data_IF_596953170789
#
_entry.id   IF_596953170789
#
_cell.length_a   1.000
_cell.length_b   1.000
_cell.length_c   1.000
_cell.angle_alpha   90.00
_cell.angle_beta   90.00
_cell.angle_gamma   90.00
#
_symmetry.space_group_name_H-M   'P 1'
#
loop_
_entity.id
_entity.type
_entity.pdbx_description
1 polymer ?
#
# COMPACT_ATOMS: atom_id res chain seq x y z
N UNK A 1 -51.17 -12.76 70.04
CA UNK A 1 -50.68 -14.03 71.09
C UNK A 1 -49.54 -13.04 71.12
N UNK A 2 -49.41 -12.35 72.28
CA UNK A 2 -49.54 -12.73 73.66
C UNK A 2 -47.94 -12.69 73.49
N UNK A 3 -47.16 -12.04 74.83
CA UNK A 3 -47.45 -11.22 76.06
C UNK A 3 -46.40 -10.69 76.25
N UNK A 4 -46.37 -9.50 76.84
CA UNK A 4 -45.86 -9.07 78.50
C UNK A 4 -44.92 -10.32 79.08
N UNK A 5 -44.22 -9.73 79.46
CA UNK A 5 -43.58 -9.40 80.72
C UNK A 5 -42.83 -8.05 81.50
N UNK A 6 -43.64 -7.83 82.74
CA UNK A 6 -43.13 -6.56 82.94
C UNK A 6 -42.14 -6.59 84.65
N UNK A 7 -42.46 -5.45 85.23
CA UNK A 7 -41.83 -4.83 86.52
C UNK A 7 -40.48 -5.25 87.11
N UNK A 8 -39.58 -4.13 88.02
CA UNK A 8 -40.55 -3.14 88.79
C UNK A 8 -39.24 -2.72 89.30
N UNK A 9 -39.61 -0.87 89.56
CA UNK A 9 -39.31 -0.15 90.50
C UNK A 9 -37.70 -0.37 91.53
N UNK A 10 -36.66 0.26 92.09
CA UNK A 10 -37.09 1.03 92.92
C UNK A 10 -35.75 1.98 93.24
N UNK A 11 -35.81 3.33 94.02
CA UNK A 11 -35.10 4.55 93.71
C UNK A 11 -35.18 4.60 95.86
N UNK A 12 -34.10 5.07 96.66
CA UNK A 12 -33.41 5.92 96.48
C UNK A 12 -31.73 6.42 96.94
N UNK A 13 -31.01 7.11 96.87
CA UNK A 13 -30.42 7.60 97.59
C UNK A 13 -28.93 8.42 97.70
N UNK A 14 -28.67 9.37 97.47
CA UNK A 14 -28.18 10.67 97.65
C UNK A 14 -26.43 9.87 98.15
N UNK A 15 -25.90 10.64 97.01
CA UNK A 15 -24.43 11.35 98.24
C UNK A 15 -23.97 12.48 96.62
N UNK A 16 -23.40 13.57 97.63
CA UNK A 16 -22.81 15.05 96.80
C UNK A 16 -21.64 14.43 96.88
N UNK A 17 -20.49 14.84 95.40
CA UNK A 17 -19.57 15.73 95.51
C UNK A 17 -19.25 16.11 94.60
N UNK A 18 -18.97 17.35 94.34
CA UNK A 18 -17.50 18.20 93.43
C UNK A 18 -17.96 18.58 92.22
N UNK A 19 -18.93 19.76 91.83
CA UNK A 19 -18.44 20.34 90.50
C UNK A 19 -16.99 20.85 90.59
N UNK A 20 -16.32 20.11 90.05
CA UNK A 20 -14.51 20.22 89.38
C UNK A 20 -14.64 21.30 87.93
N UNK A 21 -14.94 23.03 88.31
CA UNK A 21 -14.56 23.73 87.09
C UNK A 21 -13.59 23.45 86.53
N UNK A 22 -13.18 22.80 85.44
CA UNK A 22 -12.26 22.94 84.65
C UNK A 22 -11.73 24.41 83.60
N UNK A 23 -10.83 24.75 84.80
CA UNK A 23 -10.27 26.34 84.16
C UNK A 23 -9.63 25.82 82.99
N UNK A 24 -9.59 26.16 81.84
CA UNK A 24 -8.31 25.51 80.29
C UNK A 24 -7.29 26.34 81.27
N UNK A 25 -6.65 25.17 80.72
CA UNK A 25 -4.80 25.36 81.16
C UNK A 25 -4.37 26.51 79.67
N UNK A 26 -3.79 27.95 80.09
CA UNK A 26 -3.36 28.35 78.54
C UNK A 26 -1.97 27.67 77.98
N UNK A 27 -1.20 26.89 78.60
CA UNK A 27 -0.76 25.68 77.69
C UNK A 27 -0.86 25.40 76.82
N UNK A 28 -2.21 24.89 76.38
CA UNK A 28 -2.53 24.34 75.48
C UNK A 28 -3.41 25.31 74.15
N UNK A 29 -3.52 26.46 74.42
CA UNK A 29 -4.02 27.62 73.81
C UNK A 29 -2.74 28.27 72.44
N UNK A 30 -2.11 27.98 73.50
CA UNK A 30 -0.47 28.45 72.05
C UNK A 30 -0.09 27.03 71.12
N UNK A 31 -0.13 25.70 71.78
CA UNK A 31 0.04 24.43 71.13
C UNK A 31 -1.15 24.28 70.05
N UNK A 32 -2.53 24.40 70.35
CA UNK A 32 -3.74 24.77 69.89
C UNK A 32 -3.40 25.50 68.08
N UNK A 33 -2.68 26.80 68.57
CA UNK A 33 -2.38 27.75 67.65
C UNK A 33 -1.84 27.47 66.75
N UNK A 34 -0.45 26.88 67.25
CA UNK A 34 0.70 26.42 66.45
C UNK A 34 0.02 25.58 64.77
N UNK A 35 -0.32 24.40 65.81
CA UNK A 35 -1.20 23.17 65.52
C UNK A 35 -2.06 23.89 64.06
N UNK A 36 -2.81 24.73 64.28
CA UNK A 36 -3.90 25.30 62.92
C UNK A 36 -2.97 26.56 62.21
N UNK A 37 -1.76 27.04 62.66
CA UNK A 37 -0.82 27.55 61.47
C UNK A 37 -0.23 26.74 60.87
N UNK A 38 0.61 26.16 61.63
CA UNK A 38 1.02 24.78 60.34
C UNK A 38 0.22 23.93 59.47
N UNK A 39 -1.50 23.99 59.82
CA UNK A 39 -2.02 22.94 59.03
C UNK A 39 -2.72 24.21 57.68
N UNK A 40 -2.56 25.39 58.26
CA UNK A 40 -2.88 26.97 57.29
C UNK A 40 -1.59 27.12 56.37
N UNK A 41 -0.49 26.75 56.65
CA UNK A 41 0.64 26.20 56.33
C UNK A 41 1.11 25.72 55.39
N UNK A 42 0.91 24.11 55.58
CA UNK A 42 0.44 23.04 54.58
C UNK A 42 -0.40 23.23 53.40
N UNK A 43 -1.47 23.70 54.35
CA UNK A 43 -2.57 24.13 53.03
C UNK A 43 -2.14 25.17 52.01
N UNK A 44 -1.72 25.90 52.56
CA UNK A 44 -1.19 27.04 50.98
C UNK A 44 -0.15 26.23 50.50
N UNK A 45 1.19 25.73 51.23
CA UNK A 45 2.29 25.02 50.03
C UNK A 45 2.00 24.14 49.54
N UNK A 46 0.82 23.19 50.03
CA UNK A 46 0.26 21.74 48.84
C UNK A 46 -1.09 22.57 47.38
N UNK A 47 -1.62 24.16 48.03
CA UNK A 47 -2.14 24.93 47.37
C UNK A 47 -1.79 25.55 46.25
N UNK A 48 -0.36 26.27 46.88
CA UNK A 48 0.28 26.46 45.97
C UNK A 48 1.29 25.84 44.87
N UNK A 49 1.71 24.79 45.66
CA UNK A 49 2.68 23.60 44.80
C UNK A 49 1.07 22.95 43.66
N UNK A 50 0.33 22.93 44.01
CA UNK A 50 -1.24 22.12 42.95
C UNK A 50 -1.44 23.56 42.18
N UNK A 51 -1.06 24.96 42.37
CA UNK A 51 -1.68 25.65 41.54
C UNK A 51 0.05 25.88 40.33
N UNK A 52 0.79 25.85 41.04
CA UNK A 52 2.49 26.13 40.57
C UNK A 52 2.68 24.61 39.43
N UNK A 53 2.11 23.79 40.03
CA UNK A 53 2.00 22.04 39.14
C UNK A 53 1.10 22.08 37.58
N UNK A 54 0.39 23.10 38.07
CA UNK A 54 -1.03 22.77 37.11
C UNK A 54 -1.40 23.88 36.30
N UNK A 55 -0.62 25.08 36.91
CA UNK A 55 -1.00 26.72 36.26
C UNK A 55 -0.16 27.09 35.12
N UNK A 56 1.30 26.53 36.09
CA UNK A 56 1.97 27.76 35.55
C UNK A 56 3.29 26.37 35.26
N UNK A 57 3.52 25.64 34.80
CA UNK A 57 4.32 23.66 35.04
C UNK A 57 4.13 24.31 33.00
N UNK A 58 5.70 24.50 32.55
CA UNK A 58 5.74 24.50 30.87
C UNK A 58 6.32 23.68 30.53
N UNK A 59 5.28 22.67 29.76
CA UNK A 59 6.45 21.26 29.22
C UNK A 59 6.65 21.61 28.40
N UNK A 60 8.40 20.94 28.05
CA UNK A 60 9.38 21.05 27.18
C UNK A 60 9.39 19.71 25.82
N UNK A 61 9.23 19.95 24.97
CA UNK A 61 9.46 19.03 24.32
C UNK A 61 10.83 19.23 23.49
N UNK A 62 11.12 18.19 23.11
CA UNK A 62 12.80 18.07 22.52
C UNK A 62 12.40 17.54 20.87
N UNK A 63 11.76 18.29 19.56
CA UNK A 63 11.82 18.02 18.52
C UNK A 63 12.53 17.18 17.74
N UNK A 64 14.15 16.94 17.94
CA UNK A 64 15.09 16.81 17.28
C UNK A 64 15.36 14.87 18.28
N UNK A 65 15.06 14.74 19.56
CA UNK A 65 15.47 13.41 19.88
C UNK A 65 15.42 12.18 19.77
N UNK A 66 14.76 12.28 18.59
CA UNK A 66 14.08 10.87 17.68
C UNK A 66 14.51 11.29 16.14
N UNK A 67 15.55 12.23 16.20
CA UNK A 67 15.91 12.80 14.55
C UNK A 67 17.03 12.50 14.02
N UNK A 68 17.64 11.90 13.55
CA UNK A 68 19.26 11.67 12.75
C UNK A 68 19.20 12.48 11.53
N UNK A 69 20.25 13.05 11.18
CA UNK A 69 20.73 13.66 9.73
C UNK A 69 22.01 12.82 9.09
N UNK A 70 21.42 12.22 7.76
CA UNK A 70 22.71 11.78 6.94
C UNK A 70 22.93 12.48 5.90
N UNK A 71 24.27 11.89 5.46
CA UNK A 71 24.79 13.15 4.01
C UNK A 71 25.30 12.14 3.15
N UNK A 72 24.96 12.32 1.79
CA UNK A 72 24.64 11.15 0.91
C UNK A 72 25.24 12.28 -0.50
N UNK A 73 26.18 11.45 -1.09
CA UNK A 73 26.29 11.77 -2.56
C UNK A 73 27.33 11.64 -3.09
N UNK A 74 28.09 11.46 -4.32
CA UNK A 74 29.28 11.23 -4.82
C UNK A 74 30.26 12.19 -5.33
N UNK A 75 31.19 12.66 -5.63
CA UNK A 75 32.24 14.06 -5.42
C UNK A 75 31.90 15.15 -6.34
N UNK A 76 30.52 15.09 -7.01
CA UNK A 76 29.96 16.27 -7.43
C UNK A 76 29.46 17.34 -6.29
N UNK A 77 28.50 16.30 -5.51
CA UNK A 77 28.07 17.06 -3.87
C UNK A 77 27.10 16.19 -3.10
N UNK A 78 27.01 16.54 -2.15
CA UNK A 78 26.14 15.51 -1.22
C UNK A 78 24.76 16.44 -0.56
N UNK A 79 23.41 15.38 -0.93
CA UNK A 79 21.99 15.62 -0.25
C UNK A 79 22.12 15.07 1.25
N UNK A 80 21.26 15.98 2.13
CA UNK A 80 21.24 15.82 3.34
C UNK A 80 19.97 15.13 3.76
N UNK A 81 19.70 14.40 4.24
CA UNK A 81 18.45 13.32 4.73
C UNK A 81 18.11 13.34 6.12
N UNK A 82 16.80 13.54 6.39
CA UNK A 82 16.30 13.47 7.45
C UNK A 82 15.71 12.22 8.13
N UNK A 83 16.11 11.46 9.19
CA UNK A 83 15.68 10.00 9.22
C UNK A 83 15.15 10.20 10.53
N UNK A 84 13.46 9.74 10.68
CA UNK A 84 12.73 9.59 12.26
C UNK A 84 12.50 8.24 12.99
N UNK A 85 12.97 8.42 13.57
CA UNK A 85 13.02 6.96 14.42
C UNK A 85 11.53 6.84 15.23
N UNK A 86 10.41 6.50 14.92
CA UNK A 86 8.91 6.45 15.42
C UNK A 86 9.04 5.55 16.28
N UNK A 87 9.85 4.79 16.85
CA UNK A 87 9.69 3.90 17.98
C UNK A 87 9.47 4.37 19.15
N UNK A 88 9.83 5.76 19.74
CA UNK A 88 9.93 6.58 20.97
C UNK A 88 8.37 7.60 21.15
N UNK A 89 7.48 7.63 21.15
CA UNK A 89 6.54 8.15 21.62
C UNK A 89 5.60 7.70 22.95
N UNK A 90 6.42 8.19 24.54
CA UNK A 90 5.61 7.29 25.39
C UNK A 90 4.08 7.67 25.16
N UNK A 91 3.20 7.44 25.79
CA UNK A 91 2.34 7.48 26.61
C UNK A 91 1.11 8.26 27.55
N UNK A 92 1.68 9.61 27.00
CA UNK A 92 0.88 11.30 26.70
C UNK A 92 0.59 10.80 25.38
N UNK A 93 -1.22 11.00 25.43
CA UNK A 93 -1.93 11.39 23.87
C UNK A 93 -1.42 13.14 23.37
N UNK A 94 -1.47 13.50 24.54
CA UNK A 94 -1.26 14.98 24.09
C UNK A 94 0.26 15.05 23.39
N UNK A 95 1.20 14.83 24.17
CA UNK A 95 2.29 14.74 23.05
C UNK A 95 2.71 13.94 22.00
N UNK A 96 2.20 12.95 22.03
CA UNK A 96 1.98 12.39 20.50
C UNK A 96 1.22 13.51 19.24
N UNK A 97 0.27 13.70 19.80
CA UNK A 97 -0.74 14.89 18.75
C UNK A 97 0.66 15.76 18.31
N UNK A 98 1.24 16.53 19.34
CA UNK A 98 2.55 17.64 18.70
C UNK A 98 3.44 16.71 17.98
N UNK A 99 4.35 15.46 18.34
CA UNK A 99 5.29 14.53 17.76
C UNK A 99 4.93 14.11 16.30
N UNK A 100 3.17 14.38 15.99
CA UNK A 100 2.83 13.41 14.43
C UNK A 100 3.07 14.78 13.27
N UNK A 101 2.53 15.82 14.18
CA UNK A 101 2.75 16.87 13.10
C UNK A 101 3.65 17.72 12.97
N UNK A 102 5.16 17.54 13.58
CA UNK A 102 6.51 18.12 13.32
C UNK A 102 6.55 17.90 11.93
N UNK A 103 7.23 19.14 11.05
CA UNK A 103 7.45 19.03 9.61
C UNK A 103 9.09 19.34 9.98
N UNK A 104 10.08 18.54 9.78
CA UNK A 104 11.32 18.67 9.57
C UNK A 104 11.46 19.31 8.17
N UNK A 105 12.73 20.49 7.66
CA UNK A 105 13.21 20.59 7.10
C UNK A 105 14.81 21.12 7.01
N UNK A 106 15.54 20.89 6.02
CA UNK A 106 16.88 21.02 6.30
C UNK A 106 17.29 21.73 5.34
N UNK A 107 18.51 23.09 5.73
CA UNK A 107 19.24 24.13 4.75
C UNK A 107 20.91 23.78 5.07
N UNK A 108 21.27 24.86 4.31
CA UNK A 108 21.47 23.77 2.79
C UNK A 108 21.21 22.03 2.92
N UNK A 109 20.27 21.42 1.77
CA UNK A 109 20.16 19.90 1.55
C UNK A 109 20.90 19.69 0.39
N UNK A 110 21.26 19.97 -0.49
CA UNK A 110 22.07 19.90 -1.91
C UNK A 110 23.41 20.20 -1.20
N UNK A 111 23.89 19.82 -2.05
CA UNK A 111 25.60 20.29 -2.59
C UNK A 111 26.21 20.12 -1.94
N UNK A 112 26.03 19.41 -1.04
CA UNK A 112 27.22 19.67 0.23
C UNK A 112 28.05 19.07 0.66
N UNK A 113 29.57 19.59 1.06
CA UNK A 113 30.69 18.68 1.57
C UNK A 113 31.42 18.71 2.99
N UNK A 114 31.95 17.76 2.90
CA UNK A 114 32.74 17.54 4.42
C UNK A 114 33.13 19.22 4.58
N UNK A 115 32.23 19.06 6.12
CA UNK A 115 32.60 20.41 7.05
C UNK A 115 31.96 21.36 6.60
N UNK A 116 30.72 21.34 5.89
CA UNK A 116 29.34 22.24 5.67
C UNK A 116 28.81 22.31 6.97
N UNK A 117 28.12 23.30 7.33
CA UNK A 117 27.18 23.13 8.14
C UNK A 117 25.91 23.69 7.73
N UNK A 118 24.75 22.20 8.68
CA UNK A 118 23.37 22.43 7.48
C UNK A 118 22.36 22.20 9.08
N UNK A 119 21.36 23.13 8.65
CA UNK A 119 20.39 23.28 9.71
C UNK A 119 19.26 22.46 9.46
N UNK A 120 19.05 21.64 10.56
CA UNK A 120 17.67 21.21 10.81
C UNK A 120 16.72 21.91 11.53
N UNK A 121 15.45 22.11 10.82
CA UNK A 121 14.32 22.82 11.49
C UNK A 121 13.14 21.98 11.76
N UNK A 122 12.49 22.35 13.05
CA UNK A 122 11.19 21.86 13.17
C UNK A 122 10.10 22.81 13.14
N UNK A 123 9.17 23.06 12.68
CA UNK A 123 8.18 23.48 13.02
C UNK A 123 6.84 23.19 12.87
N UNK A 124 5.39 23.22 13.47
CA UNK A 124 4.05 22.94 13.24
C UNK A 124 3.34 23.53 13.00
N UNK A 125 2.35 23.30 11.77
CA UNK A 125 0.98 23.86 11.52
C UNK A 125 0.34 24.74 12.18
N UNK A 126 -0.11 25.69 12.11
CA UNK A 126 -1.14 26.75 12.86
C UNK A 126 -2.18 26.20 14.34
N UNK A 127 -2.22 25.51 13.95
CA UNK A 127 -3.15 24.82 14.84
C UNK A 127 -2.76 23.82 15.53
N UNK A 128 -1.69 23.38 15.46
CA UNK A 128 -0.63 22.62 16.33
C UNK A 128 0.22 23.42 17.32
N UNK A 129 0.31 24.40 16.86
CA UNK A 129 1.29 25.78 17.65
C UNK A 129 -0.16 25.98 19.01
N UNK A 130 -1.24 26.23 18.24
CA UNK A 130 -2.29 27.30 19.54
C UNK A 130 -2.59 26.39 20.14
N UNK A 131 -2.68 24.83 19.86
CA UNK A 131 -3.20 23.33 20.86
C UNK A 131 -1.85 23.64 21.56
N UNK A 132 -0.38 23.46 21.66
CA UNK A 132 0.84 23.86 22.36
C UNK A 132 0.94 25.07 23.22
N UNK A 133 0.28 26.38 22.46
CA UNK A 133 0.26 27.09 23.54
C UNK A 133 -0.86 27.45 24.46
N UNK A 134 -1.88 26.56 24.54
CA UNK A 134 -2.58 26.55 25.37
C UNK A 134 -3.03 25.38 26.38
N UNK A 135 -1.93 24.19 25.88
CA UNK A 135 -1.28 23.21 26.79
C UNK A 135 0.21 23.78 27.22
N UNK A 136 0.28 25.17 27.51
CA UNK A 136 1.98 25.47 27.85
C UNK A 136 2.76 24.35 27.56
N UNK A 137 2.57 24.14 26.28
CA UNK A 137 4.02 23.11 25.67
C UNK A 137 5.18 24.05 24.80
N UNK A 138 6.13 23.67 24.85
CA UNK A 138 7.22 24.78 24.31
C UNK A 138 7.93 23.19 23.91
N UNK A 139 8.38 23.89 22.75
CA UNK A 139 9.97 23.03 21.83
C UNK A 139 10.81 23.84 22.82
N UNK A 140 12.38 22.82 23.11
CA UNK A 140 13.46 23.00 23.64
C UNK A 140 14.64 24.08 22.63
N UNK A 141 14.07 23.64 21.77
CA UNK A 141 14.55 24.32 20.30
C UNK A 141 13.75 24.23 18.82
N UNK A 142 14.10 24.92 18.00
CA UNK A 142 13.38 24.73 16.65
C UNK A 142 13.91 24.87 15.79
N UNK A 143 16.29 24.68 16.36
CA UNK A 143 17.01 24.41 14.99
C UNK A 143 17.90 23.63 15.64
N UNK A 144 18.90 22.69 14.85
CA UNK A 144 19.52 21.86 15.06
C UNK A 144 20.32 21.73 14.24
N UNK A 145 22.16 22.05 14.34
CA UNK A 145 22.99 22.48 13.40
C UNK A 145 23.97 21.31 13.51
N UNK A 146 23.94 20.62 12.22
CA UNK A 146 24.41 19.57 11.88
C UNK A 146 26.13 20.20 11.04
N UNK A 147 27.49 19.48 11.73
CA UNK A 147 28.70 19.86 10.54
C UNK A 147 28.61 18.32 9.64
N UNK A 148 28.87 18.61 8.49
CA UNK A 148 28.85 16.84 7.11
C UNK A 148 30.23 16.07 7.99
N UNK A 149 30.04 15.40 8.44
CA UNK A 149 31.57 15.01 8.83
C UNK A 149 31.92 13.35 7.49
N UNK A 150 31.03 12.99 7.43
CA UNK A 150 30.83 11.82 6.62
C UNK A 150 30.14 11.84 5.21
N UNK A 151 30.26 11.24 4.15
CA UNK A 151 29.41 11.53 2.71
C UNK A 151 29.52 9.76 2.47
N UNK A 152 28.21 9.39 2.34
CA UNK A 152 28.12 7.79 1.97
C UNK A 152 27.73 7.82 0.83
N UNK A 153 28.56 6.40 -0.45
CA UNK A 153 28.19 6.75 -1.18
C UNK A 153 26.92 5.05 -1.46
N UNK A 154 26.10 5.14 -1.67
CA UNK A 154 24.87 4.31 -1.45
C UNK A 154 24.66 3.77 -2.98
N UNK A 155 24.49 2.73 -2.74
CA UNK A 155 24.02 2.32 -4.69
C UNK A 155 22.70 2.76 -4.95
N UNK A 156 22.80 3.15 -6.04
CA UNK A 156 21.67 3.71 -6.33
C UNK A 156 21.33 2.86 -7.75
N UNK A 157 19.61 2.42 -7.13
CA UNK A 157 18.91 1.16 -8.14
C UNK A 157 17.81 1.59 -8.75
N UNK A 158 17.57 1.98 -10.43
CA UNK A 158 17.04 2.64 -10.63
C UNK A 158 15.47 1.59 -10.77
N UNK A 159 14.29 1.12 -10.04
CA UNK A 159 13.63 0.38 -10.75
C UNK A 159 12.67 0.07 -12.06
N UNK A 160 13.36 1.09 -12.92
CA UNK A 160 12.81 1.11 -13.79
C UNK A 160 13.47 1.09 -15.18
N UNK A 161 14.64 0.58 -14.72
CA UNK A 161 15.66 0.36 -15.86
C UNK A 161 15.63 -0.89 -16.32
N UNK A 162 15.24 -0.86 -17.54
CA UNK A 162 15.16 -2.10 -18.52
C UNK A 162 13.81 -2.23 -18.56
N UNK A 163 13.25 -1.46 -17.63
CA UNK A 163 11.41 -2.12 -17.62
C UNK A 163 10.52 -1.22 -18.72
N UNK A 164 9.17 -2.39 -19.78
CA UNK A 164 8.97 -2.41 -20.59
C UNK A 164 7.15 -2.26 -20.04
N UNK A 165 6.38 -1.31 -20.81
CA UNK A 165 5.10 -1.24 -20.73
C UNK A 165 4.38 -1.56 -21.99
N UNK A 166 3.56 -2.91 -21.51
CA UNK A 166 3.07 -3.51 -23.12
C UNK A 166 1.86 -2.31 -23.24
N UNK A 167 1.32 -1.84 -24.39
CA UNK A 167 0.00 -1.56 -24.72
C UNK A 167 -0.40 -1.96 -25.72
N UNK A 168 -1.83 -2.51 -25.72
CA UNK A 168 -2.91 -3.33 -26.38
C UNK A 168 -4.30 -2.49 -26.44
N UNK A 169 -5.26 -3.13 -27.08
CA UNK A 169 -6.59 -2.75 -27.19
C UNK A 169 -6.89 -1.55 -28.87
N UNK A 170 -7.94 -1.15 -28.80
CA UNK A 170 -8.01 0.16 -29.60
C UNK A 170 -8.12 1.48 -28.94
N UNK A 171 -8.10 2.71 -29.92
CA UNK A 171 -8.14 3.79 -29.26
C UNK A 171 -9.26 4.30 -28.04
N UNK A 172 -8.96 4.58 -27.24
CA UNK A 172 -10.74 4.90 -26.27
C UNK A 172 -10.72 3.63 -25.51
N UNK A 173 -10.04 2.34 -25.76
CA UNK A 173 -10.40 1.06 -24.80
C UNK A 173 -9.24 0.12 -24.51
N UNK A 174 -7.65 1.16 -24.73
CA UNK A 174 -6.42 0.37 -24.70
C UNK A 174 -6.17 0.30 -23.46
N UNK A 175 -5.52 -0.83 -23.18
CA UNK A 175 -4.92 -1.40 -21.63
C UNK A 175 -3.46 -1.65 -21.67
N UNK A 176 -2.42 -0.93 -20.58
CA UNK A 176 -1.37 -0.92 -20.29
C UNK A 176 -1.17 -2.21 -19.43
N UNK A 177 -0.16 -3.05 -19.90
CA UNK A 177 0.69 -4.31 -19.07
C UNK A 177 1.69 -4.01 -18.58
N UNK A 178 2.50 -4.44 -17.10
CA UNK A 178 3.44 -4.56 -16.56
C UNK A 178 4.32 -5.89 -17.49
N UNK A 179 5.70 -5.48 -18.31
CA UNK A 179 6.25 -6.29 -18.87
C UNK A 179 7.94 -6.86 -18.02
N UNK A 180 7.92 -7.15 -17.04
CA UNK A 180 9.20 -7.37 -16.23
C UNK A 180 10.10 -8.14 -17.00
N UNK A 181 9.90 -8.81 -17.95
CA UNK A 181 10.98 -10.51 -18.17
C UNK A 181 11.69 -9.58 -18.79
N UNK A 182 11.98 -8.70 -19.80
CA UNK A 182 13.35 -7.78 -19.92
C UNK A 182 14.61 -7.16 -18.81
N UNK A 183 14.19 -7.34 -17.54
CA UNK A 183 14.75 -6.38 -16.94
C UNK A 183 16.01 -7.19 -16.44
N UNK A 184 17.27 -6.75 -16.93
CA UNK A 184 18.85 -7.40 -16.57
C UNK A 184 19.16 -6.14 -15.20
N UNK A 185 18.92 -7.43 -14.02
CA UNK A 185 19.99 -6.77 -12.97
C UNK A 185 21.64 -6.90 -12.46
N UNK A 186 22.01 -5.83 -11.97
CA UNK A 186 22.91 -6.12 -12.08
C UNK A 186 23.99 -6.99 -11.03
N UNK A 187 23.10 -7.69 -10.14
CA UNK A 187 23.29 -8.71 -9.43
C UNK A 187 22.59 -9.38 -8.28
N UNK A 188 22.72 -10.31 -7.73
CA UNK A 188 21.63 -10.71 -6.59
C UNK A 188 21.38 -9.96 -5.44
N UNK A 189 22.25 -9.25 -5.10
CA UNK A 189 21.40 -8.25 -3.81
C UNK A 189 20.29 -7.01 -5.15
N UNK A 190 20.40 -6.70 -6.05
CA UNK A 190 19.39 -5.86 -6.44
C UNK A 190 18.13 -7.29 -7.27
N UNK A 191 18.62 -8.23 -7.01
CA UNK A 191 17.36 -9.30 -7.82
C UNK A 191 16.65 -9.48 -6.66
N UNK A 192 17.18 -9.71 -5.11
CA UNK A 192 16.45 -10.14 -4.03
C UNK A 192 15.96 -8.25 -3.83
N UNK A 193 16.19 -7.24 -3.68
CA UNK A 193 15.20 -6.04 -3.77
C UNK A 193 14.39 -6.05 -4.84
N UNK A 194 14.20 -6.65 -5.71
CA UNK A 194 13.34 -6.29 -6.88
C UNK A 194 12.24 -7.02 -6.58
N UNK A 195 12.52 -8.47 -6.01
CA UNK A 195 11.66 -9.07 -5.76
C UNK A 195 10.43 -8.82 -4.23
N UNK A 196 10.79 -7.29 -3.68
CA UNK A 196 10.59 -6.65 -2.56
C UNK A 196 9.80 -5.58 -2.70
N UNK A 197 9.38 -4.77 -4.36
CA UNK A 197 9.16 -3.83 -4.78
C UNK A 197 7.34 -4.16 -5.02
N UNK A 198 6.72 -3.94 -4.75
CA UNK A 198 5.01 -3.44 -5.28
C UNK A 198 5.53 -2.53 -6.90
N UNK A 199 4.96 -3.04 -7.55
CA UNK A 199 4.45 -2.10 -8.80
C UNK A 199 3.34 -1.86 -8.95
N UNK A 200 2.83 -0.61 -9.39
CA UNK A 200 1.34 -0.40 -9.76
C UNK A 200 1.72 0.55 -10.91
N UNK A 201 0.12 0.25 -12.01
CA UNK A 201 0.17 1.27 -12.81
C UNK A 201 -1.26 1.87 -12.40
N UNK A 202 -1.00 3.42 -12.95
CA UNK A 202 -2.30 4.47 -12.40
C UNK A 202 -3.15 4.47 -13.62
N UNK A 203 -4.27 4.16 -13.37
CA UNK A 203 -4.90 3.70 -14.69
C UNK A 203 -4.76 3.65 -16.02
N UNK A 204 -4.94 2.04 -15.63
CA UNK A 204 -4.26 0.83 -16.42
C UNK A 204 -5.27 1.00 -17.82
N UNK A 205 -6.44 1.17 -18.00
CA UNK A 205 -7.43 0.59 -18.58
C UNK A 205 -7.75 2.30 -19.77
N UNK A 206 -8.86 1.83 -20.47
CA UNK A 206 -9.53 3.70 -21.56
C UNK A 206 -8.16 4.21 -21.83
N UNK A 207 -7.30 3.56 -22.59
CA UNK A 207 -6.11 4.36 -23.17
C UNK A 207 -6.25 4.97 -24.50
N UNK A 208 -5.86 6.18 -24.86
CA UNK A 208 -5.94 6.28 -26.53
C UNK A 208 -4.44 6.81 -26.54
N UNK A 209 -4.08 6.81 -28.25
CA UNK A 209 -2.99 7.06 -28.67
C UNK A 209 -2.79 8.41 -28.41
N UNK A 210 -1.56 8.67 -27.23
CA UNK A 210 -0.87 10.13 -27.15
C UNK A 210 -1.49 10.24 -25.66
N UNK A 211 -2.00 9.32 -24.78
CA UNK A 211 -2.03 9.49 -23.77
C UNK A 211 -0.79 9.07 -22.80
N UNK A 212 -0.86 9.38 -21.11
CA UNK A 212 0.51 9.00 -20.25
C UNK A 212 0.30 8.45 -19.54
N UNK A 213 0.75 7.19 -19.14
CA UNK A 213 0.63 6.00 -18.04
C UNK A 213 1.58 6.26 -17.22
N UNK A 214 1.39 6.34 -15.96
CA UNK A 214 2.03 6.59 -14.94
C UNK A 214 2.39 5.03 -14.11
N UNK A 215 3.51 4.55 -13.51
CA UNK A 215 3.73 3.35 -13.34
C UNK A 215 4.54 4.18 -11.99
N UNK A 216 4.18 3.76 -10.93
CA UNK A 216 4.56 4.11 -9.19
C UNK A 216 4.94 2.29 -8.78
N UNK A 217 6.19 2.62 -8.41
CA UNK A 217 7.00 1.56 -7.20
C UNK A 217 6.86 2.17 -6.02
N UNK A 218 6.74 0.73 -4.88
CA UNK A 218 7.07 0.90 -3.34
C UNK A 218 7.67 -0.34 -2.78
N UNK A 219 8.39 0.19 -2.16
CA UNK A 219 9.44 -1.11 -1.28
C UNK A 219 8.40 -1.29 0.02
N UNK A 220 8.18 -2.94 -0.64
CA UNK A 220 7.25 -3.42 0.61
C UNK A 220 7.90 -3.35 1.95
N UNK A 221 7.31 -3.90 3.26
CA UNK A 221 8.14 -3.96 4.66
C UNK A 221 8.92 -4.49 4.69
N UNK A 222 9.86 -5.49 4.28
CA UNK A 222 10.64 -5.83 3.99
C UNK A 222 11.85 -5.45 3.02
N UNK A 223 11.68 -5.04 1.61
CA UNK A 223 11.95 -4.21 1.18
C UNK A 223 12.68 -2.87 1.54
N UNK A 224 11.98 -1.92 2.65
CA UNK A 224 12.42 -1.32 3.35
C UNK A 224 13.86 -1.44 4.01
N UNK A 225 13.48 -2.49 4.71
CA UNK A 225 14.80 -2.77 6.25
C UNK A 225 15.49 -3.37 5.10
N UNK A 226 15.49 -3.65 3.78
CA UNK A 226 16.51 -4.27 2.95
C UNK A 226 17.31 -3.48 2.56
N UNK A 227 16.50 -2.35 1.82
CA UNK A 227 17.59 -1.51 1.37
C UNK A 227 17.76 -0.23 2.72
N UNK A 228 17.68 -0.43 3.77
CA UNK A 228 18.26 -0.01 4.70
C UNK A 228 19.89 -0.71 5.31
N UNK A 229 19.41 -1.65 5.32
CA UNK A 229 21.03 -3.09 5.58
C UNK A 229 21.64 -2.65 4.61
N UNK A 230 21.34 -2.62 2.92
CA UNK A 230 22.29 -2.85 2.09
C UNK A 230 22.63 -1.77 1.49
N UNK A 231 22.33 -0.01 2.42
CA UNK A 231 22.56 1.21 1.86
C UNK A 231 21.80 1.29 0.17
N UNK A 232 20.67 1.23 -0.06
CA UNK A 232 20.08 0.83 -1.36
C UNK A 232 19.20 2.08 -1.70
N UNK A 233 19.12 3.07 -2.24
CA UNK A 233 18.31 3.63 -2.65
C UNK A 233 17.47 3.84 -4.19
N UNK A 234 15.86 3.69 -4.05
CA UNK A 234 15.43 4.11 -5.25
C UNK A 234 15.61 5.16 -6.38
N UNK A 235 16.35 5.29 -7.36
CA UNK A 235 16.23 6.66 -8.44
C UNK A 235 15.52 7.16 -8.77
N UNK A 236 13.79 6.96 -8.83
CA UNK A 236 12.90 6.74 -8.83
C UNK A 236 11.43 6.10 -7.99
N UNK A 237 10.41 6.99 -7.86
CA UNK A 237 9.47 5.88 -7.54
C UNK A 237 7.84 5.58 -8.35
N UNK A 238 8.46 6.70 -9.35
CA UNK A 238 7.40 6.85 -10.24
C UNK A 238 7.99 7.03 -12.20
N UNK A 239 7.21 6.75 -12.87
CA UNK A 239 8.07 7.08 -14.09
C UNK A 239 6.42 6.85 -14.94
N UNK A 240 6.42 7.78 -16.16
CA UNK A 240 5.57 8.30 -17.06
C UNK A 240 6.28 7.81 -18.55
N UNK A 241 4.89 6.80 -19.20
CA UNK A 241 5.30 5.90 -20.75
C UNK A 241 4.19 6.49 -21.37
N UNK A 242 4.72 7.39 -22.33
CA UNK A 242 3.83 8.03 -23.49
C UNK A 242 3.05 6.62 -23.98
N UNK A 243 1.89 6.79 -24.61
CA UNK A 243 0.79 5.64 -25.69
C UNK A 243 1.22 6.13 -26.92
N UNK A 244 2.66 5.73 -27.46
CA UNK A 244 2.68 6.13 -28.96
C UNK A 244 1.90 4.89 -30.29
N UNK A 245 1.68 3.90 -29.34
CA UNK A 245 1.10 2.89 -30.12
C UNK A 245 0.56 2.38 -29.20
N UNK A 246 -1.06 1.65 -29.80
CA UNK A 246 -1.77 0.95 -28.97
C UNK A 246 -1.60 -0.33 -30.19
N UNK A 247 -1.30 -1.84 -30.10
CA UNK A 247 -1.10 -2.69 -30.78
C UNK A 247 -2.72 -2.99 -31.56
N UNK A 248 -2.96 -2.81 -32.54
CA UNK A 248 -4.20 -2.83 -33.20
C UNK A 248 -4.60 -4.25 -33.62
N UNK A 249 -5.47 -4.56 -33.14
CA UNK A 249 -5.88 -6.09 -32.90
C UNK A 249 -7.04 -5.80 -34.44
N UNK A 250 -7.23 -7.14 -35.04
CA UNK A 250 -8.50 -6.90 -36.43
C UNK A 250 -10.15 -6.64 -35.98
N UNK A 251 -10.68 -6.21 -36.36
CA UNK A 251 -11.54 -5.85 -36.24
C UNK A 251 -12.78 -6.91 -36.01
N UNK A 252 -12.79 -7.73 -36.84
CA UNK A 252 -13.61 -9.29 -37.11
C UNK A 252 -12.50 -10.03 -38.17
N UNK A 253 -12.84 -11.29 -38.42
CA UNK A 253 -12.25 -12.16 -39.22
C UNK A 253 -11.90 -11.63 -40.66
N UNK A 254 -12.43 -10.70 -41.12
CA UNK A 254 -12.33 -10.42 -42.67
C UNK A 254 -10.61 -9.41 -42.57
N UNK A 255 -10.43 -9.05 -41.46
CA UNK A 255 -8.83 -8.18 -41.10
C UNK A 255 -7.81 -9.14 -41.35
N UNK A 256 -8.07 -10.57 -41.30
CA UNK A 256 -7.57 -11.70 -40.80
C UNK A 256 -6.83 -12.05 -42.55
N UNK A 257 -5.84 -11.67 -42.41
CA UNK A 257 -4.71 -11.95 -44.00
C UNK A 257 -4.60 -13.32 -44.24
N UNK A 258 -4.54 -13.90 -43.24
CA UNK A 258 -3.74 -15.32 -43.49
C UNK A 258 -5.08 -16.51 -42.50
N UNK A 259 -6.22 -16.40 -42.75
CA UNK A 259 -7.09 -16.88 -42.20
C UNK A 259 -7.67 -18.64 -42.56
N UNK A 260 -7.08 -18.75 -43.49
CA UNK A 260 -7.13 -20.03 -44.44
C UNK A 260 -6.19 -20.90 -43.69
N UNK A 261 -4.98 -20.36 -43.25
CA UNK A 261 -4.06 -21.02 -43.01
C UNK A 261 -4.01 -21.34 -41.71
N UNK A 262 -4.25 -20.18 -40.67
CA UNK A 262 -4.38 -20.49 -39.22
C UNK A 262 -5.90 -21.43 -39.01
N UNK A 263 -6.88 -21.54 -39.83
CA UNK A 263 -7.75 -22.58 -39.86
C UNK A 263 -7.19 -23.94 -40.04
N UNK A 264 -6.61 -24.22 -41.45
CA UNK A 264 -6.00 -25.26 -41.40
C UNK A 264 -5.39 -25.96 -40.35
N UNK A 265 -4.36 -25.17 -39.43
CA UNK A 265 -3.37 -25.57 -38.87
C UNK A 265 -3.98 -25.85 -37.28
N UNK A 266 -5.37 -24.92 -37.05
CA UNK A 266 -6.27 -25.19 -35.71
C UNK A 266 -7.06 -26.88 -36.26
N UNK A 267 -7.88 -26.76 -37.17
CA UNK A 267 -8.16 -28.15 -37.57
C UNK A 267 -7.03 -29.39 -37.57
N UNK A 268 -6.42 -29.15 -37.95
CA UNK A 268 -4.88 -30.53 -37.89
C UNK A 268 -4.49 -30.52 -35.81
N UNK A 269 -4.25 -29.54 -35.64
CA UNK A 269 -4.24 -29.70 -33.85
C UNK A 269 -5.61 -30.77 -33.19
N UNK A 270 -6.93 -30.54 -33.77
CA UNK A 270 -7.52 -31.14 -33.07
C UNK A 270 -8.11 -32.43 -33.72
N UNK A 271 -7.63 -32.52 -34.77
CA UNK A 271 -7.85 -34.83 -35.49
C UNK A 271 -7.00 -34.80 -35.21
N UNK A 272 -5.29 -34.48 -34.83
CA UNK A 272 -4.38 -34.91 -33.70
C UNK A 272 -4.73 -34.92 -32.24
N UNK A 273 -5.51 -34.44 -31.94
CA UNK A 273 -6.18 -34.67 -30.07
C UNK A 273 -7.07 -35.87 -30.33
N UNK A 274 -8.26 -35.79 -31.24
CA UNK A 274 -9.06 -36.49 -31.18
C UNK A 274 -9.47 -38.02 -31.93
N UNK A 275 -8.07 -37.74 -32.78
CA UNK A 275 -7.94 -38.67 -33.73
C UNK A 275 -8.93 -39.16 -34.32
N UNK A 276 -9.76 -38.38 -35.36
CA UNK A 276 -11.27 -38.66 -36.02
C UNK A 276 -11.02 -37.38 -36.81
N UNK A 277 -11.48 -37.80 -38.34
CA UNK A 277 -11.95 -36.91 -38.92
C UNK A 277 -13.17 -35.60 -38.23
N UNK A 278 -12.68 -34.21 -38.98
CA UNK A 278 -13.28 -32.86 -38.25
C UNK A 278 -13.93 -32.55 -38.98
N UNK A 279 -15.46 -31.92 -38.63
CA UNK A 279 -16.11 -30.53 -39.27
C UNK A 279 -15.80 -29.68 -39.04
N UNK A 280 -15.65 -28.12 -39.62
CA UNK A 280 -15.81 -27.06 -39.25
C UNK A 280 -17.17 -26.54 -38.84
N UNK A 281 -17.70 -26.32 -38.25
CA UNK A 281 -19.00 -25.46 -37.84
C UNK A 281 -19.68 -24.14 -37.42
N UNK A 282 -18.50 -23.33 -36.70
CA UNK A 282 -18.51 -22.12 -36.71
C UNK A 282 -16.90 -21.29 -36.51
N UNK A 283 -17.06 -20.26 -36.70
CA UNK A 283 -15.63 -19.17 -36.47
C UNK A 283 -16.34 -18.27 -35.59
N UNK A 284 -15.27 -17.98 -34.37
CA UNK A 284 -15.51 -17.25 -33.32
C UNK A 284 -14.78 -16.45 -33.17
N UNK A 285 -14.55 -15.10 -32.73
CA UNK A 285 -14.00 -13.65 -32.90
C UNK A 285 -14.29 -13.10 -31.70
N UNK A 286 -13.36 -12.18 -30.82
CA UNK A 286 -13.46 -11.44 -30.06
C UNK A 286 -12.08 -10.29 -29.83
N UNK A 287 -12.40 -8.98 -29.58
CA UNK A 287 -11.18 -8.42 -29.56
C UNK A 287 -11.04 -8.04 -28.00
N UNK A 288 -11.50 -8.26 -27.40
CA UNK A 288 -11.44 -8.52 -25.70
C UNK A 288 -12.07 -9.79 -25.02
N UNK A 289 -11.63 -10.20 -24.87
CA UNK A 289 -11.95 -11.94 -24.37
C UNK A 289 -12.29 -11.31 -22.67
N UNK A 290 -13.70 -12.27 -22.30
CA UNK A 290 -13.57 -11.94 -20.78
C UNK A 290 -13.14 -13.21 -19.48
N UNK A 291 -12.67 -13.84 -20.23
CA UNK A 291 -11.82 -15.18 -19.38
C UNK A 291 -12.65 -14.96 -18.01
N UNK A 292 -13.51 -15.79 -18.17
CA UNK A 292 -14.55 -16.02 -16.99
C UNK A 292 -14.92 -17.64 -16.84
N UNK A 293 -14.83 -18.15 -18.20
CA UNK A 293 -15.50 -20.06 -18.32
C UNK A 293 -14.45 -20.64 -18.91
N UNK A 294 -14.04 -21.84 -18.01
CA UNK A 294 -12.74 -22.54 -18.98
C UNK A 294 -12.00 -22.13 -20.07
N UNK A 295 -11.67 -20.57 -20.05
CA UNK A 295 -11.18 -19.55 -21.01
C UNK A 295 -9.39 -20.07 -20.73
N UNK A 296 -9.13 -21.28 -20.74
CA UNK A 296 -7.82 -21.49 -20.72
C UNK A 296 -7.38 -22.43 -21.70
N UNK A 297 -5.82 -22.80 -22.09
CA UNK A 297 -5.19 -23.08 -23.25
C UNK A 297 -5.62 -24.56 -22.11
N UNK A 298 -5.61 -25.71 -23.32
CA UNK A 298 -5.46 -26.75 -22.31
C UNK A 298 -3.96 -27.34 -21.86
N UNK A 299 -2.88 -26.82 -22.62
CA UNK A 299 -1.59 -27.35 -22.05
C UNK A 299 -0.84 -26.23 -21.46
N UNK A 300 -1.17 -25.28 -21.65
CA UNK A 300 -0.32 -24.23 -21.46
C UNK A 300 -0.79 -23.38 -20.17
N UNK A 301 -2.10 -23.53 -19.90
CA UNK A 301 -3.42 -22.96 -19.15
C UNK A 301 -3.12 -21.62 -19.27
N UNK A 302 -2.57 -21.21 -20.13
CA UNK A 302 -2.32 -19.83 -20.64
C UNK A 302 -4.15 -19.39 -20.65
N UNK A 303 -4.73 -18.18 -20.38
CA UNK A 303 -5.85 -16.74 -20.36
C UNK A 303 -6.22 -16.74 -22.09
N UNK A 304 -7.11 -16.48 -22.46
CA UNK A 304 -7.51 -16.02 -23.55
C UNK A 304 -6.64 -14.58 -23.81
N UNK A 305 -6.21 -13.60 -24.51
CA UNK A 305 -5.72 -12.27 -24.56
C UNK A 305 -6.45 -11.84 -25.84
N UNK A 306 -6.23 -10.20 -26.29
CA UNK A 306 -7.04 -9.78 -26.84
C UNK A 306 -6.26 -10.28 -28.21
N UNK A 307 -7.29 -10.04 -29.27
CA UNK A 307 -7.99 -10.73 -30.69
C UNK A 307 -7.65 -12.65 -30.33
N UNK A 308 -8.95 -12.72 -30.34
CA UNK A 308 -9.04 -14.15 -29.95
C UNK A 308 -9.85 -14.82 -30.93
N UNK A 309 -9.27 -16.29 -31.96
CA UNK A 309 -9.95 -16.38 -32.81
C UNK A 309 -10.04 -17.76 -32.84
N UNK A 310 -11.15 -18.34 -32.84
CA UNK A 310 -11.55 -19.86 -32.29
C UNK A 310 -12.52 -20.61 -33.56
N UNK A 311 -12.12 -21.57 -34.44
CA UNK A 311 -12.74 -22.40 -35.02
C UNK A 311 -13.22 -23.83 -33.85
N UNK A 312 -14.74 -24.03 -34.23
CA UNK A 312 -15.73 -25.25 -33.82
C UNK A 312 -15.72 -26.07 -34.73
N UNK A 313 -15.10 -27.43 -34.14
CA UNK A 313 -15.32 -28.29 -34.96
C UNK A 313 -16.25 -29.08 -33.94
N UNK A 314 -16.72 -30.16 -35.36
CA UNK A 314 -17.59 -31.57 -34.64
C UNK A 314 -17.04 -32.95 -35.33
N UNK A 315 -16.61 -33.65 -34.11
CA UNK A 315 -16.53 -35.08 -34.58
C UNK A 315 -17.34 -35.98 -33.87
N UNK A 316 -17.36 -37.45 -34.52
CA UNK A 316 -17.90 -38.57 -34.10
C UNK A 316 -17.13 -39.57 -33.35
N UNK A 317 -17.56 -39.89 -32.20
CA UNK A 317 -17.04 -40.98 -31.51
C UNK A 317 -18.12 -41.76 -30.55
N UNK A 318 -17.74 -43.39 -30.99
CA UNK A 318 -18.42 -44.28 -30.69
C UNK A 318 -19.97 -43.71 -30.88
N UNK A 319 -20.16 -43.62 -31.66
CA UNK A 319 -21.64 -43.48 -32.64
C UNK A 319 -22.22 -41.71 -31.71
N UNK A 320 -21.82 -41.37 -31.33
CA UNK A 320 -21.86 -40.12 -30.83
C UNK A 320 -21.17 -38.64 -31.31
N UNK A 321 -22.18 -37.50 -31.36
CA UNK A 321 -21.28 -36.20 -31.92
C UNK A 321 -21.08 -35.36 -30.44
N UNK A 322 -19.45 -34.69 -30.52
CA UNK A 322 -19.41 -34.26 -29.76
C UNK A 322 -18.82 -33.18 -30.62
N UNK A 323 -18.09 -31.65 -30.17
CA UNK A 323 -17.42 -30.30 -30.05
C UNK A 323 -16.52 -30.49 -28.92
N UNK A 324 -15.58 -29.29 -30.54
CA UNK A 324 -14.14 -29.38 -29.89
C UNK A 324 -13.53 -27.67 -30.43
N UNK A 325 -13.14 -26.98 -29.72
CA UNK A 325 -13.01 -25.53 -30.17
C UNK A 325 -11.01 -25.60 -30.14
N UNK A 326 -10.51 -25.00 -31.56
CA UNK A 326 -9.26 -24.70 -31.52
C UNK A 326 -9.15 -23.51 -32.10
N UNK A 327 -7.83 -23.07 -32.05
CA UNK A 327 -7.55 -21.28 -32.53
C UNK A 327 -6.51 -20.62 -32.02
N UNK A 328 -6.44 -19.93 -31.73
CA UNK A 328 -5.21 -18.30 -31.51
C UNK A 328 -5.67 -17.78 -30.46
N UNK A 329 -5.11 -16.79 -29.80
CA UNK A 329 -5.23 -15.52 -29.21
C UNK A 329 -4.05 -14.83 -29.44
N UNK A 330 -3.87 -13.67 -29.01
CA UNK A 330 -2.97 -12.50 -29.18
C UNK A 330 -3.05 -11.90 -30.63
N UNK A 331 -3.81 -11.88 -31.52
CA UNK A 331 -3.86 -11.64 -32.84
C UNK A 331 -3.61 -10.27 -32.83
N UNK A 332 -2.58 -9.58 -32.99
CA UNK A 332 -1.63 -8.66 -33.41
C UNK A 332 -1.67 -8.16 -34.74
N UNK A 333 -1.84 -6.82 -35.12
CA UNK A 333 -1.46 -6.31 -36.47
C UNK A 333 -0.25 -5.55 -36.05
N UNK A 334 1.27 -6.06 -37.39
CA UNK A 334 1.98 -5.11 -37.16
C UNK A 334 1.85 -4.59 -38.77
N UNK A 335 1.97 -3.49 -39.02
CA UNK A 335 2.01 -2.81 -40.65
C UNK A 335 0.62 -3.54 -41.38
N UNK A 336 -0.37 -3.62 -40.63
CA UNK A 336 -1.51 -3.99 -41.22
C UNK A 336 -1.88 -5.66 -41.34
N UNK A 337 -0.88 -6.64 -41.22
CA UNK A 337 -0.46 -8.04 -41.71
C UNK A 337 -0.46 -8.58 -39.56
N UNK A 338 -1.03 -9.50 -39.83
CA UNK A 338 -0.68 -10.60 -38.26
C UNK A 338 0.34 -10.71 -38.27
N UNK A 339 0.89 -10.05 -36.90
CA UNK A 339 2.55 -10.46 -36.14
C UNK A 339 2.36 -12.03 -35.43
N UNK A 340 2.75 -13.15 -36.40
CA UNK A 340 2.83 -14.52 -36.52
C UNK A 340 3.75 -14.67 -35.29
N UNK A 341 4.54 -14.02 -34.86
CA UNK A 341 5.68 -14.30 -33.81
C UNK A 341 4.70 -14.27 -32.66
N UNK A 342 3.66 -13.36 -32.43
CA UNK A 342 3.12 -12.87 -31.37
C UNK A 342 2.08 -14.01 -30.83
N UNK A 343 1.34 -14.55 -31.99
CA UNK A 343 0.08 -15.75 -32.01
C UNK A 343 0.84 -16.39 -31.16
N UNK A 344 -0.56 -17.08 -30.00
CA UNK A 344 -0.45 -18.51 -29.22
C UNK A 344 -1.57 -19.02 -29.57
N UNK A 345 -1.17 -20.47 -30.16
CA UNK A 345 -2.33 -21.40 -30.32
C UNK A 345 -2.88 -21.70 -28.93
N UNK A 346 -4.40 -21.92 -29.26
CA UNK A 346 -5.22 -21.95 -28.27
C UNK A 346 -5.94 -23.19 -28.69
N UNK A 347 -6.32 -24.65 -27.30
CA UNK A 347 -7.21 -25.51 -27.44
C UNK A 347 -7.89 -25.59 -25.64
N UNK A 348 -9.15 -24.68 -25.95
CA UNK A 348 -9.45 -24.96 -24.38
C UNK A 348 -10.02 -25.96 -23.90
N UNK A 349 -9.83 -26.16 -22.49
CA UNK A 349 -10.16 -27.41 -22.05
C UNK A 349 -11.55 -27.97 -22.25
N UNK A 350 -11.97 -28.52 -23.21
CA UNK A 350 -12.90 -29.12 -23.79
C UNK A 350 -12.96 -30.39 -23.78
N UNK A 351 -13.33 -31.42 -23.42
CA UNK A 351 -13.11 -32.80 -23.94
C UNK A 351 -14.91 -33.36 -23.87
N UNK A 352 -15.52 -33.86 -25.21
CA UNK A 352 -16.50 -34.88 -25.31
C UNK A 352 -17.77 -33.75 -24.82
N UNK A 353 -17.47 -32.44 -25.49
CA UNK A 353 -18.94 -31.60 -24.75
C UNK A 353 -19.45 -31.47 -25.91
N UNK A 354 -20.77 -30.94 -25.79
CA UNK A 354 -22.10 -30.78 -26.69
C UNK A 354 -21.39 -29.38 -27.56
N UNK A 355 -21.80 -29.18 -28.98
CA UNK A 355 -21.58 -28.17 -29.64
C UNK A 355 -22.22 -27.14 -28.72
N UNK A 356 -23.33 -27.09 -28.19
CA UNK A 356 -24.04 -26.03 -27.62
C UNK A 356 -23.60 -25.90 -26.31
N UNK A 357 -22.36 -26.47 -25.62
CA UNK A 357 -21.46 -26.41 -24.56
C UNK A 357 -20.51 -25.23 -25.03
N UNK A 358 -19.92 -25.68 -25.91
CA UNK A 358 -18.76 -25.15 -26.34
C UNK A 358 -19.26 -23.71 -26.95
N UNK A 359 -20.38 -23.98 -27.78
CA UNK A 359 -20.18 -21.98 -27.99
C UNK A 359 -20.88 -21.10 -26.96
N UNK A 360 -21.33 -21.98 -26.20
CA UNK A 360 -21.99 -21.16 -24.43
C UNK A 360 -20.94 -20.76 -23.90
N UNK A 361 -19.58 -21.60 -23.59
CA UNK A 361 -18.47 -21.21 -23.43
C UNK A 361 -17.58 -20.01 -24.07
N UNK A 362 -18.04 -20.06 -25.37
CA UNK A 362 -16.84 -19.21 -26.40
C UNK A 362 -18.17 -17.88 -26.28
N UNK A 363 -18.66 -17.71 -26.01
CA UNK A 363 -19.98 -16.29 -25.94
C UNK A 363 -20.15 -16.15 -24.29
N UNK A 364 -19.67 -16.43 -23.15
CA UNK A 364 -19.66 -16.51 -21.71
C UNK A 364 -17.98 -15.68 -21.99
N UNK A 365 -17.61 -16.00 -22.74
CA UNK A 365 -15.87 -15.61 -22.57
C UNK A 365 -16.07 -14.31 -23.90
N UNK A 366 -16.73 -13.56 -24.19
CA UNK A 366 -17.45 -12.35 -25.08
C UNK A 366 -16.99 -12.89 -26.62
N UNK A 367 -16.45 -14.55 -27.44
CA UNK A 367 -16.46 -14.39 -28.47
C UNK A 367 -17.60 -14.22 -29.23
N UNK A 368 -18.05 -13.92 -30.32
CA UNK A 368 -18.97 -13.89 -31.18
C UNK A 368 -19.10 -14.46 -32.28
N UNK A 369 -19.70 -15.82 -32.52
CA UNK A 369 -19.78 -16.84 -33.26
C UNK A 369 -20.50 -16.78 -34.64
N UNK A 370 -19.97 -17.39 -35.73
CA UNK A 370 -21.03 -17.37 -36.73
C UNK A 370 -20.49 -18.42 -37.31
N UNK A 371 -21.67 -19.00 -38.10
CA UNK A 371 -21.71 -20.48 -38.70
C UNK A 371 -20.86 -20.68 -40.07
N UNK A 372 -20.44 -21.86 -40.32
CA UNK A 372 -19.65 -21.59 -41.08
C UNK A 372 -20.36 -22.24 -42.60
N UNK A 373 -20.33 -21.69 -43.67
CA UNK A 373 -21.18 -22.44 -44.96
C UNK A 373 -20.57 -23.65 -45.75
#
# INVERSE_FOLDING_TARGET
MSQQNQNNRTVPSSSVDKTQTFLPSDSNKNRTRWIIILLILGFISVGGYFLWDHVYRITKIDPFENVSVRFQGDGEGATGFIEINKKLIESDPQLNRVHKAIKYSLEPNQDLKIGDRVVLKAKVPESTQRFMDSNKLLFTDTEKVFVVQEIHNEVVFDPFDGFKLRFSGSNGEGIAEMDTSGVLLADDVMSELFSMLDYSIVNPSDLSIGDSVTVTVKPSTAGKTFMLEHRIMLAQTSMAFDVDTLAKVPKNTDEINNLDRLRIDAKKRVEDTVNADTQEVYVCYGILPKNIANARDRDSQQAYVNGTLMFVYQYEYNNRMFAIASGYTNLMLERDLIDESMLMPMQPVSYQQSLENVLLELQDNNLTCSPTS
#
